data_IF_778164395346
#
_entry.id   IF_778164395346
#
_cell.length_a   1.000
_cell.length_b   1.000
_cell.length_c   1.000
_cell.angle_alpha   90.00
_cell.angle_beta   90.00
_cell.angle_gamma   90.00
#
_symmetry.space_group_name_H-M   'P 1'
#
loop_
_entity.id
_entity.type
_entity.pdbx_description
1 polymer ?
#
# COMPACT_ATOMS: atom_id res chain seq x y z
N UNK A 1 13.61 -21.53 17.78
CA UNK A 1 12.62 -20.49 17.62
C UNK A 1 12.90 -20.69 15.71
N UNK A 2 11.08 -20.60 15.74
CA UNK A 2 10.89 -20.27 14.19
C UNK A 2 11.24 -19.27 13.61
N UNK A 3 12.04 -18.91 12.10
CA UNK A 3 12.20 -17.92 11.88
C UNK A 3 11.77 -17.96 10.27
N UNK A 4 11.16 -16.53 9.40
CA UNK A 4 10.44 -16.43 8.59
C UNK A 4 10.97 -15.50 7.90
N UNK A 5 11.51 -15.71 6.55
CA UNK A 5 12.28 -14.64 5.80
C UNK A 5 11.80 -14.44 4.47
N UNK A 6 11.78 -12.67 4.13
CA UNK A 6 11.63 -12.55 2.99
C UNK A 6 12.59 -11.58 2.37
N UNK A 7 13.10 -11.33 1.28
CA UNK A 7 14.19 -10.45 0.32
C UNK A 7 14.11 -10.17 -0.21
N UNK A 8 14.11 -8.70 -0.30
CA UNK A 8 13.72 -7.88 -1.74
C UNK A 8 15.58 -7.61 -2.58
N UNK A 9 15.74 -7.42 -3.71
CA UNK A 9 16.78 -7.66 -4.47
C UNK A 9 16.74 -6.53 -5.45
N UNK A 10 18.07 -5.94 -5.21
CA UNK A 10 18.66 -4.84 -6.05
C UNK A 10 17.32 -3.37 -6.12
N UNK A 11 17.13 -3.22 -5.19
CA UNK A 11 16.30 -1.82 -4.71
C UNK A 11 17.24 -0.83 -5.08
N UNK A 12 16.97 -0.03 -5.91
CA UNK A 12 17.49 1.33 -6.26
C UNK A 12 17.41 2.07 -4.92
N UNK A 13 17.85 1.88 -4.23
CA UNK A 13 18.25 2.45 -2.88
C UNK A 13 19.67 2.93 -2.25
N UNK A 14 20.41 3.64 -2.11
CA UNK A 14 21.48 3.36 -1.76
C UNK A 14 21.38 2.80 -0.09
N UNK A 15 22.66 1.38 0.68
CA UNK A 15 22.30 1.09 1.31
C UNK A 15 22.01 1.85 2.77
N UNK A 16 22.95 3.38 2.88
CA UNK A 16 23.14 4.30 3.83
C UNK A 16 21.62 4.65 4.04
N UNK A 17 21.15 4.97 3.07
CA UNK A 17 19.68 5.60 3.08
C UNK A 17 18.67 4.87 3.76
N UNK A 18 19.21 3.41 2.88
CA UNK A 18 17.33 2.15 3.72
C UNK A 18 17.63 1.97 5.21
N UNK A 19 19.19 1.77 5.45
CA UNK A 19 19.49 1.43 7.00
C UNK A 19 18.94 2.45 7.72
N UNK A 20 18.80 3.42 7.61
CA UNK A 20 18.07 4.82 8.44
C UNK A 20 16.44 3.82 8.92
N UNK A 21 15.81 3.90 7.70
CA UNK A 21 14.75 3.42 7.87
C UNK A 21 13.89 2.01 8.23
N UNK A 22 15.22 1.01 8.25
CA UNK A 22 15.51 -0.38 9.02
C UNK A 22 15.63 -0.63 10.61
N UNK A 23 16.29 0.55 11.01
CA UNK A 23 16.32 0.63 12.26
C UNK A 23 15.47 1.41 13.32
N UNK A 24 14.33 1.81 12.41
CA UNK A 24 13.15 2.32 13.07
C UNK A 24 12.17 1.28 13.29
N UNK A 25 12.38 -0.09 12.87
CA UNK A 25 11.30 -1.53 12.51
C UNK A 25 12.32 -2.34 13.50
N UNK A 26 12.95 -2.35 13.92
CA UNK A 26 13.70 -3.50 14.66
C UNK A 26 13.08 -3.93 15.83
N UNK A 27 13.15 -5.15 16.20
CA UNK A 27 12.30 -5.32 17.58
C UNK A 27 10.92 -4.73 17.82
N UNK A 28 10.11 -4.27 16.64
CA UNK A 28 8.49 -4.10 16.63
C UNK A 28 8.24 -5.37 16.39
N UNK A 29 6.59 -5.39 17.27
CA UNK A 29 5.87 -6.30 16.50
C UNK A 29 5.15 -6.28 15.28
N UNK A 30 4.78 -6.74 14.23
CA UNK A 30 4.11 -7.08 13.15
C UNK A 30 3.89 -5.48 12.81
N UNK A 31 2.74 -5.79 13.40
CA UNK A 31 1.30 -4.58 13.24
C UNK A 31 2.04 -3.10 13.31
N UNK A 32 2.91 -3.10 14.48
CA UNK A 32 3.46 -1.42 14.71
C UNK A 32 4.67 -1.42 13.90
N UNK A 33 5.50 -2.13 13.63
CA UNK A 33 6.64 -2.43 12.13
C UNK A 33 5.76 -2.03 10.70
N UNK A 34 4.33 -2.40 10.42
CA UNK A 34 3.90 -1.80 9.78
C UNK A 34 3.42 -0.63 9.54
N UNK A 35 2.36 -0.02 10.98
CA UNK A 35 2.12 1.32 11.11
C UNK A 35 3.28 2.50 10.77
N UNK A 36 4.25 2.09 11.73
CA UNK A 36 5.74 2.81 11.33
C UNK A 36 6.53 3.20 10.02
N UNK A 37 6.14 1.84 9.31
CA UNK A 37 6.61 2.28 7.45
C UNK A 37 5.19 3.07 6.86
N UNK A 38 4.19 2.83 7.38
CA UNK A 38 3.20 3.43 6.42
C UNK A 38 3.31 5.45 6.84
N UNK A 39 3.37 5.81 8.31
CA UNK A 39 4.01 7.14 9.10
C UNK A 39 5.37 7.80 8.37
N UNK A 40 6.17 6.86 7.82
CA UNK A 40 7.38 6.70 7.11
C UNK A 40 7.40 7.80 5.93
N UNK A 41 7.96 9.34 5.98
CA UNK A 41 8.31 9.63 4.86
C UNK A 41 9.39 9.31 3.42
N UNK A 42 10.14 8.39 4.47
CA UNK A 42 11.30 7.95 3.12
C UNK A 42 10.69 7.17 2.24
N UNK A 43 11.80 7.21 0.99
CA UNK A 43 11.42 6.84 -0.03
C UNK A 43 11.37 5.08 0.28
N UNK A 44 12.07 5.16 1.05
CA UNK A 44 12.27 3.31 1.28
C UNK A 44 11.49 2.53 1.70
N UNK A 45 10.62 3.20 2.61
CA UNK A 45 9.32 2.93 3.38
C UNK A 45 8.35 1.90 2.57
N UNK A 46 8.06 2.64 1.56
CA UNK A 46 6.74 1.91 1.07
C UNK A 46 7.43 0.29 0.16
N UNK A 47 9.07 0.78 0.13
CA UNK A 47 9.04 -0.90 -0.27
C UNK A 47 9.27 -1.98 0.76
N UNK A 48 10.09 -1.29 1.99
CA UNK A 48 10.44 -1.83 3.19
C UNK A 48 8.69 -2.37 3.88
N UNK A 49 7.46 -1.82 3.42
CA UNK A 49 6.13 -1.91 4.02
C UNK A 49 5.63 -3.29 2.71
N UNK A 50 6.33 -3.27 1.61
CA UNK A 50 5.33 -4.70 0.92
C UNK A 50 6.22 -5.42 1.38
N UNK A 51 7.64 -5.46 1.51
CA UNK A 51 8.48 -6.17 1.72
C UNK A 51 8.05 -7.02 3.05
N UNK A 52 8.05 -6.52 4.07
CA UNK A 52 6.93 -6.45 5.71
C UNK A 52 5.85 -7.47 5.20
N UNK A 53 4.97 -6.82 4.00
CA UNK A 53 3.58 -7.55 4.13
C UNK A 53 4.09 -8.96 3.19
N UNK A 54 4.98 -9.47 2.44
CA UNK A 54 5.06 -10.19 1.95
C UNK A 54 6.00 -11.13 3.16
N UNK A 55 6.41 -11.32 3.88
CA UNK A 55 7.09 -11.83 4.73
C UNK A 55 5.90 -12.45 6.43
N UNK A 56 5.03 -10.76 6.43
CA UNK A 56 3.59 -11.66 7.27
C UNK A 56 2.93 -12.59 6.27
N UNK A 57 2.72 -12.45 5.31
CA UNK A 57 1.92 -13.16 4.17
C UNK A 57 2.50 -14.59 4.43
N UNK A 58 4.13 -14.85 4.17
CA UNK A 58 4.79 -16.22 4.13
C UNK A 58 4.20 -16.78 5.45
N UNK A 59 4.47 -15.93 6.42
CA UNK A 59 4.05 -16.64 8.11
C UNK A 59 2.82 -17.61 8.08
N UNK A 60 1.75 -16.68 7.86
CA UNK A 60 0.67 -16.42 7.70
C UNK A 60 0.05 -17.77 7.00
N UNK A 61 0.41 -17.81 5.08
CA UNK A 61 -0.06 -18.96 4.27
C UNK A 61 0.44 -20.17 4.59
N UNK A 62 2.28 -20.14 5.08
CA UNK A 62 2.71 -21.42 4.91
C UNK A 62 2.77 -21.77 6.28
N UNK A 63 3.18 -20.97 6.96
CA UNK A 63 3.35 -21.51 8.56
C UNK A 63 1.93 -21.84 9.63
N UNK A 64 1.12 -20.87 9.07
CA UNK A 64 -0.07 -20.63 9.54
C UNK A 64 0.17 -19.87 11.42
N UNK A 65 0.82 -19.65 11.31
CA UNK A 65 1.36 -18.38 12.45
C UNK A 65 0.45 -17.39 12.44
N UNK A 66 -0.55 -17.02 13.84
CA UNK A 66 -0.96 -15.61 13.75
C UNK A 66 0.18 -13.90 13.47
N UNK A 67 -0.56 -13.31 13.07
CA UNK A 67 0.02 -12.01 12.78
C UNK A 67 0.83 -11.29 14.59
N UNK A 68 -0.55 -11.35 15.14
CA UNK A 68 0.09 -11.06 16.85
C UNK A 68 1.27 -11.88 17.58
N UNK A 69 1.68 -13.13 16.95
CA UNK A 69 2.74 -13.68 17.60
C UNK A 69 4.17 -13.13 16.70
N UNK A 70 3.82 -12.58 15.81
CA UNK A 70 5.20 -12.09 14.50
C UNK A 70 5.59 -10.61 15.23
N UNK A 71 7.07 -11.22 15.42
CA UNK A 71 7.98 -9.77 15.75
C UNK A 71 9.25 -9.63 14.43
N UNK A 72 9.72 -8.43 14.20
CA UNK A 72 10.41 -7.88 13.27
C UNK A 72 11.95 -8.34 14.47
N UNK A 73 12.45 -9.69 14.27
CA UNK A 73 13.66 -9.75 15.01
C UNK A 73 14.84 -9.16 14.50
N UNK A 74 15.50 -9.14 12.96
CA UNK A 74 16.35 -8.43 12.19
C UNK A 74 15.63 -7.85 11.08
N UNK A 75 16.91 -6.96 10.78
CA UNK A 75 16.87 -7.16 8.75
C UNK A 75 18.53 -6.17 8.56
N UNK A 76 18.68 -7.01 7.33
CA UNK A 76 20.00 -7.31 6.90
C UNK A 76 19.71 -6.19 5.51
N UNK A 77 20.50 -5.07 5.76
CA UNK A 77 20.67 -4.82 4.63
C UNK A 77 22.02 -4.21 3.63
N UNK A 78 22.43 -4.93 2.55
CA UNK A 78 23.50 -5.82 2.21
C UNK A 78 23.77 -4.53 0.43
N UNK A 79 24.67 -4.23 0.54
CA UNK A 79 25.41 -3.43 -0.49
C UNK A 79 24.65 -4.36 -1.94
N UNK A 80 24.20 -4.11 -3.17
CA UNK A 80 24.47 -4.55 -4.13
C UNK A 80 24.89 -3.65 -5.36
N UNK A 81 25.25 -4.18 -6.57
CA UNK A 81 25.55 -3.54 -7.72
C UNK A 81 25.66 -2.15 -7.88
N UNK A 82 26.60 -1.67 -8.04
CA UNK A 82 26.98 -0.15 -8.43
C UNK A 82 26.94 0.32 -10.13
N UNK A 83 25.78 1.23 -10.60
CA UNK A 83 25.91 1.58 -11.83
C UNK A 83 26.32 2.96 -11.66
N UNK A 84 27.65 2.70 -12.49
CA UNK A 84 28.85 3.97 -12.37
C UNK A 84 27.85 5.15 -13.80
N UNK A 85 28.46 5.75 -13.68
CA UNK A 85 28.00 7.32 -14.56
C UNK A 85 28.55 8.48 -14.36
N UNK A 86 29.02 8.70 -15.82
CA UNK A 86 30.05 9.92 -16.05
C UNK A 86 29.38 11.54 -16.29
N UNK A 87 29.37 12.05 -15.63
CA UNK A 87 29.22 13.93 -15.80
C UNK A 87 30.51 14.13 -16.63
N UNK A 88 30.57 15.30 -17.62
CA UNK A 88 31.59 16.03 -17.95
C UNK A 88 31.59 16.93 -17.45
N UNK A 89 32.70 17.58 -16.47
CA UNK A 89 33.28 18.73 -16.08
C UNK A 89 33.69 19.67 -16.84
N UNK A 90 34.31 20.80 -16.46
CA UNK A 90 35.78 21.57 -17.10
C UNK A 90 36.61 20.73 -17.62
N UNK A 91 37.29 22.03 -18.56
CA UNK A 91 38.39 21.29 -19.24
C UNK A 91 38.57 19.51 -19.61
N UNK A 92 37.30 19.29 -20.03
CA UNK A 92 37.18 17.57 -20.13
C UNK A 92 37.74 16.79 -19.01
N UNK A 93 37.47 16.56 -18.13
CA UNK A 93 37.32 16.10 -16.60
C UNK A 93 35.91 15.31 -16.55
N UNK A 94 36.40 14.35 -16.31
CA UNK A 94 35.03 13.71 -15.97
C UNK A 94 34.44 13.20 -14.92
N UNK A 95 33.45 13.39 -13.93
CA UNK A 95 33.15 13.15 -12.15
C UNK A 95 32.53 12.27 -12.33
N UNK A 96 32.18 11.28 -11.85
CA UNK A 96 32.35 9.56 -11.73
C UNK A 96 30.87 9.90 -10.39
N UNK A 97 29.36 9.70 -11.02
CA UNK A 97 28.01 9.25 -10.43
C UNK A 97 28.14 7.72 -9.94
N UNK A 98 28.02 7.11 -8.74
CA UNK A 98 27.27 5.51 -8.35
C UNK A 98 26.70 5.66 -7.87
N UNK A 99 25.30 5.14 -8.79
CA UNK A 99 23.76 4.80 -8.36
C UNK A 99 24.25 3.52 -7.98
N UNK A 100 24.19 3.44 -6.72
CA UNK A 100 24.10 2.55 -5.87
C UNK A 100 22.96 1.45 -5.26
N UNK A 101 22.82 0.31 -5.37
CA UNK A 101 21.51 -0.53 -5.37
C UNK A 101 21.75 -1.41 -3.87
N UNK A 102 21.29 -1.77 -2.72
CA UNK A 102 20.94 -2.27 -2.04
C UNK A 102 20.02 -4.26 -1.80
N UNK A 103 20.25 -5.09 -1.16
CA UNK A 103 19.08 -5.90 -0.58
C UNK A 103 18.53 -5.92 0.46
N UNK A 104 17.72 -6.23 0.78
CA UNK A 104 17.19 -5.78 2.11
C UNK A 104 16.25 -7.66 2.29
N UNK A 105 16.89 -8.16 3.71
CA UNK A 105 16.39 -9.18 3.93
C UNK A 105 15.92 -9.03 5.33
N UNK A 106 14.29 -9.19 5.50
CA UNK A 106 13.76 -9.28 6.61
C UNK A 106 13.41 -10.56 7.67
N UNK A 107 13.75 -10.56 8.59
CA UNK A 107 13.35 -11.75 9.23
C UNK A 107 12.89 -11.62 10.36
N UNK A 108 11.44 -12.45 10.49
CA UNK A 108 10.60 -12.32 11.31
C UNK A 108 10.34 -13.76 12.39
N UNK A 109 10.25 -13.20 13.46
CA UNK A 109 10.40 -14.17 14.68
C UNK A 109 9.23 -14.32 15.50
N UNK A 110 8.87 -15.76 15.70
CA UNK A 110 7.86 -15.77 16.63
C UNK A 110 7.91 -15.86 18.00
N UNK A 111 6.83 -14.91 18.91
CA UNK A 111 6.75 -14.99 20.04
C UNK A 111 5.61 -15.99 20.78
N UNK A 112 5.52 -16.29 22.10
CA UNK A 112 5.02 -16.84 22.63
C UNK A 112 3.80 -16.23 22.73
N UNK A 113 4.23 -15.38 23.43
CA UNK A 113 3.17 -14.25 24.53
C UNK A 113 2.47 -13.73 23.07
N UNK A 114 0.93 -13.44 23.15
CA UNK A 114 0.32 -12.38 21.82
C UNK A 114 0.04 -11.40 22.38
N UNK A 115 0.76 -10.07 21.56
CA UNK A 115 0.38 -8.48 21.20
C UNK A 115 -0.41 -8.52 20.88
N UNK A 116 -1.59 -7.44 21.60
CA UNK A 116 -2.69 -6.85 21.35
C UNK A 116 -2.58 -5.90 20.21
N UNK A 117 -3.33 -5.99 18.91
CA UNK A 117 -3.06 -5.30 17.77
C UNK A 117 -3.78 -3.73 18.20
N UNK A 118 -2.51 -2.62 18.26
CA UNK A 118 -2.54 -1.48 18.90
C UNK A 118 -3.44 -0.77 17.95
N UNK A 119 -3.00 -1.14 16.36
CA UNK A 119 -3.31 -0.40 15.21
C UNK A 119 -4.18 -0.89 14.25
N UNK A 120 -5.34 -0.59 14.09
CA UNK A 120 -6.31 -0.85 12.62
C UNK A 120 -5.86 -0.26 11.44
N UNK A 121 -4.77 -0.72 10.56
CA UNK A 121 -4.08 -0.42 9.66
C UNK A 121 -5.66 -0.66 8.63
N UNK A 122 -5.78 0.66 7.88
CA UNK A 122 -6.95 0.77 6.88
C UNK A 122 -6.19 1.37 5.09
N UNK A 123 -6.20 0.30 4.56
CA UNK A 123 -5.55 1.13 3.47
C UNK A 123 -6.53 2.42 2.85
N UNK A 124 -6.11 3.38 3.24
CA UNK A 124 -6.77 4.61 2.24
C UNK A 124 -6.71 4.23 0.75
N UNK A 125 -6.54 4.17 0.34
CA UNK A 125 -6.69 3.76 -1.25
C UNK A 125 -7.68 3.02 -1.58
N UNK A 126 -7.82 1.83 -1.09
CA UNK A 126 -9.17 0.86 -0.87
C UNK A 126 -10.52 1.57 -0.31
N UNK A 127 -10.69 2.33 0.62
CA UNK A 127 -11.38 3.49 1.29
C UNK A 127 -11.78 4.33 0.25
N UNK A 128 -11.20 5.12 -0.12
CA UNK A 128 -11.46 6.08 -1.53
C UNK A 128 -11.89 5.30 -2.53
N UNK A 129 -11.41 3.97 -3.17
CA UNK A 129 -12.29 3.74 -4.14
C UNK A 129 -13.33 2.76 -3.65
N UNK A 130 -13.90 2.63 -2.67
CA UNK A 130 -15.38 2.24 -2.41
C UNK A 130 -16.20 3.41 -1.77
N UNK A 131 -15.84 4.31 -1.59
CA UNK A 131 -16.66 5.54 -1.42
C UNK A 131 -17.02 5.75 -2.56
N UNK A 132 -15.76 6.30 -3.88
CA UNK A 132 -16.26 6.52 -5.00
C UNK A 132 -17.58 5.62 -5.78
N UNK A 133 -17.35 4.45 -5.84
CA UNK A 133 -18.27 3.04 -6.21
C UNK A 133 -19.35 3.45 -5.70
N UNK A 134 -19.55 3.58 -4.27
CA UNK A 134 -20.74 4.18 -3.62
C UNK A 134 -21.29 5.10 -4.13
N UNK A 135 -20.46 6.55 -4.24
CA UNK A 135 -20.98 7.53 -4.84
C UNK A 135 -21.07 7.59 -6.45
N UNK A 136 -20.96 6.78 -7.13
CA UNK A 136 -21.09 6.22 -8.77
C UNK A 136 -22.48 5.58 -8.70
N UNK A 137 -22.78 4.70 -8.01
CA UNK A 137 -24.05 3.98 -7.42
C UNK A 137 -25.65 4.72 -7.08
N UNK A 138 -25.29 5.60 -6.20
CA UNK A 138 -26.06 6.23 -5.44
C UNK A 138 -26.67 7.32 -6.63
N UNK A 139 -25.76 8.08 -7.53
CA UNK A 139 -25.58 8.84 -8.34
C UNK A 139 -26.33 8.34 -9.50
N UNK A 140 -26.41 7.13 -10.12
CA UNK A 140 -26.84 6.47 -10.93
C UNK A 140 -28.20 6.26 -10.53
N UNK A 141 -28.77 5.78 -9.59
CA UNK A 141 -30.04 5.17 -8.49
C UNK A 141 -30.58 6.47 -9.19
N UNK A 142 -29.99 7.97 -8.32
CA UNK A 142 -31.26 9.03 -8.50
C UNK A 142 -31.64 9.59 -9.65
N UNK A 143 -30.58 9.35 -10.67
CA UNK A 143 -31.05 9.66 -12.29
C UNK A 143 -31.67 8.73 -13.03
N UNK A 144 -32.00 7.79 -12.37
CA UNK A 144 -32.93 6.62 -12.88
C UNK A 144 -34.41 6.94 -11.90
N UNK A 145 -34.33 7.54 -11.26
CA UNK A 145 -35.47 7.90 -10.33
C UNK A 145 -36.14 9.15 -11.12
N UNK A 146 -35.38 10.08 -11.66
CA UNK A 146 -35.25 11.24 -12.17
C UNK A 146 -36.12 11.19 -13.25
N UNK A 147 -35.48 10.02 -14.31
CA UNK A 147 -36.18 9.92 -15.54
C UNK A 147 -37.43 9.24 -15.33
N UNK A 148 -37.79 7.89 -14.08
CA UNK A 148 -39.07 8.05 -14.06
C UNK A 148 -40.12 8.83 -14.07
N UNK A 149 -39.77 9.87 -13.00
CA UNK A 149 -40.87 10.65 -12.58
C UNK A 149 -41.36 11.62 -13.58
N UNK A 150 -39.87 11.88 -14.82
CA UNK A 150 -40.53 12.67 -15.83
C UNK A 150 -40.83 11.54 -16.99
N UNK A 151 -41.01 10.49 -17.02
CA UNK A 151 -41.87 9.77 -17.97
C UNK A 151 -43.38 9.96 -17.36
N UNK A 152 -43.54 9.87 -16.28
CA UNK A 152 -44.96 9.47 -15.56
C UNK A 152 -45.72 11.19 -15.80
N UNK A 153 -45.19 12.29 -15.69
CA UNK A 153 -45.52 13.61 -16.09
C UNK A 153 -45.94 13.83 -17.72
N UNK A 154 -45.28 13.25 -18.53
CA UNK A 154 -45.33 13.03 -19.81
C UNK A 154 -46.37 12.08 -20.53
N UNK A 155 -47.11 11.19 -19.54
CA UNK A 155 -48.31 10.24 -19.51
C UNK A 155 -49.25 10.65 -19.48
N UNK A 156 -49.34 11.48 -18.08
CA UNK A 156 -50.38 12.27 -17.66
C UNK A 156 -50.81 13.11 -18.65
N UNK A 157 -50.14 13.87 -18.55
CA UNK A 157 -50.36 15.27 -19.72
C UNK A 157 -50.05 14.87 -21.27
N UNK A 158 -50.26 13.46 -21.66
CA UNK A 158 -51.32 13.25 -22.76
C UNK A 158 -52.44 12.76 -22.96
N UNK A 159 -52.48 12.08 -21.40
CA UNK A 159 -54.29 11.62 -21.24
C UNK A 159 -55.16 12.50 -20.91
N UNK A 160 -54.59 13.84 -20.24
CA UNK A 160 -55.54 15.11 -20.08
C UNK A 160 -56.13 16.07 -21.89
N UNK A 161 -55.01 15.70 -23.02
CA UNK A 161 -55.72 16.43 -23.86
C UNK A 161 -56.42 15.53 -24.70
N UNK A 162 -56.77 14.10 -24.69
CA UNK A 162 -57.75 13.46 -25.11
C UNK A 162 -59.12 14.03 -24.88
N UNK A 163 -59.22 13.96 -24.00
CA UNK A 163 -60.85 14.15 -23.12
C UNK A 163 -61.63 15.09 -23.27
N UNK A 164 -60.55 16.22 -24.17
CA UNK A 164 -61.73 17.39 -24.62
C UNK A 164 -62.39 17.92 -25.76
N UNK A 165 -62.55 16.37 -26.52
CA UNK A 165 -62.95 16.69 -28.10
C UNK A 165 -64.31 15.90 -28.25
N UNK A 166 -65.04 15.68 -27.37
CA UNK A 166 -66.41 14.75 -27.42
C UNK A 166 -67.65 16.08 -26.81
N UNK A 167 -68.28 16.88 -27.13
CA UNK A 167 -69.37 17.78 -27.49
C UNK A 167 -69.46 18.20 -28.89
#
# INVERSE_FOLDING_TARGET
METIQATLRYLRIAPRKTRLAVNVIKGLSANEAEAQLMLSSRRSGDYLLRLLRSAIANATNNKKIPVTKLFVQNVYVNQGPKIKRGTPRARGSMALIEKKMSHVTIVLGVREEEKEKKFTITDTKKAKKVTKKEKKASAKAAAHEEGEKKARTKKGAAQKTFQRKSV
#
